data_IF_200303865633
#
_entry.id   IF_200303865633
#
_cell.length_a   1.000
_cell.length_b   1.000
_cell.length_c   1.000
_cell.angle_alpha   90.00
_cell.angle_beta   90.00
_cell.angle_gamma   90.00
#
_symmetry.space_group_name_H-M   'P 1'
#
loop_
_entity.id
_entity.type
_entity.pdbx_description
1 polymer ?
#
# COMPACT_ATOMS: atom_id res chain seq x y z
N UNK A 1 -24.70 7.18 -16.34
CA UNK A 1 -23.70 8.11 -15.84
C UNK A 1 -22.66 8.12 -17.33
N UNK A 2 -22.09 7.48 -17.98
CA UNK A 2 -21.02 8.00 -18.93
C UNK A 2 -22.25 8.72 -19.91
N UNK A 3 -23.05 8.38 -20.02
CA UNK A 3 -23.90 9.03 -21.06
C UNK A 3 -24.38 10.59 -20.95
N UNK A 4 -24.55 11.05 -19.63
CA UNK A 4 -25.09 12.20 -19.09
C UNK A 4 -23.59 13.30 -19.18
N UNK A 5 -22.39 12.75 -19.31
CA UNK A 5 -21.72 13.70 -19.93
C UNK A 5 -21.04 13.80 -20.80
N UNK A 6 -21.45 13.01 -21.64
CA UNK A 6 -20.80 13.40 -23.58
C UNK A 6 -22.24 14.23 -23.74
N UNK A 7 -23.31 14.47 -22.98
CA UNK A 7 -24.18 15.14 -23.50
C UNK A 7 -24.19 16.63 -23.11
N UNK A 8 -23.81 16.74 -20.97
CA UNK A 8 -23.13 18.21 -20.77
C UNK A 8 -22.69 18.44 -21.44
N UNK A 9 -21.17 18.36 -22.12
CA UNK A 9 -20.06 19.00 -22.79
C UNK A 9 -20.49 19.41 -24.02
N UNK A 10 -21.16 18.11 -24.81
CA UNK A 10 -22.26 19.02 -25.93
C UNK A 10 -22.90 20.08 -25.90
N UNK A 11 -23.80 20.12 -24.56
CA UNK A 11 -24.45 21.45 -24.38
C UNK A 11 -23.61 22.57 -24.39
N UNK A 12 -22.96 22.61 -23.75
CA UNK A 12 -21.69 23.67 -23.15
C UNK A 12 -21.13 23.76 -24.61
N UNK A 13 -20.38 23.17 -25.22
CA UNK A 13 -19.91 23.41 -26.48
C UNK A 13 -20.93 24.28 -27.69
N UNK A 14 -21.91 23.75 -27.56
CA UNK A 14 -22.88 24.37 -28.68
C UNK A 14 -23.06 25.60 -27.50
N UNK A 15 -23.13 25.92 -26.23
CA UNK A 15 -24.16 27.44 -26.00
C UNK A 15 -22.88 28.56 -26.56
N UNK A 16 -21.70 27.83 -26.21
CA UNK A 16 -20.58 28.99 -26.75
C UNK A 16 -20.15 28.98 -28.00
N UNK A 17 -20.57 28.24 -28.94
CA UNK A 17 -20.65 28.71 -29.98
C UNK A 17 -22.01 29.81 -30.32
N UNK A 18 -23.19 29.48 -29.92
CA UNK A 18 -23.99 30.22 -30.06
C UNK A 18 -23.91 31.31 -29.33
N UNK A 19 -23.44 32.03 -28.64
CA UNK A 19 -23.20 32.95 -27.85
C UNK A 19 -21.96 33.87 -28.63
N UNK A 20 -21.12 33.09 -29.18
CA UNK A 20 -20.15 33.34 -29.98
C UNK A 20 -20.75 34.24 -31.44
N UNK A 21 -21.59 33.45 -32.13
CA UNK A 21 -22.30 33.43 -33.11
C UNK A 21 -23.17 35.18 -33.14
N UNK A 22 -23.34 34.31 -31.76
CA UNK A 22 -24.77 36.21 -31.28
C UNK A 22 -23.98 37.45 -31.14
N UNK A 23 -22.01 37.27 -30.62
CA UNK A 23 -21.63 38.59 -30.31
C UNK A 23 -21.19 39.39 -31.67
N UNK A 24 -21.14 39.05 -32.69
CA UNK A 24 -20.12 39.27 -34.25
C UNK A 24 -18.81 39.46 -33.74
N UNK A 25 -17.94 38.82 -33.21
CA UNK A 25 -16.91 38.92 -32.99
C UNK A 25 -15.51 38.08 -34.28
N UNK A 26 -14.25 39.17 -34.58
CA UNK A 26 -13.57 38.47 -35.19
C UNK A 26 -13.36 37.37 -35.16
N UNK A 27 -13.11 36.25 -36.00
CA UNK A 27 -12.97 34.97 -36.04
C UNK A 27 -11.99 34.22 -35.94
N UNK A 28 -10.77 35.18 -35.47
CA UNK A 28 -9.09 34.04 -35.46
C UNK A 28 -8.93 34.00 -33.82
N UNK A 29 -9.30 35.21 -32.86
CA UNK A 29 -8.76 35.72 -31.69
C UNK A 29 -9.49 34.30 -30.84
N UNK A 30 -10.86 33.88 -30.77
CA UNK A 30 -11.80 33.52 -29.86
C UNK A 30 -11.52 31.91 -30.43
N UNK A 31 -11.24 31.58 -31.53
CA UNK A 31 -10.80 29.96 -31.70
C UNK A 31 -10.02 29.40 -31.16
N UNK A 32 -8.67 30.31 -30.72
CA UNK A 32 -7.65 29.50 -29.90
C UNK A 32 -8.26 28.99 -28.68
N UNK A 33 -8.85 29.59 -27.89
CA UNK A 33 -9.72 29.63 -26.38
C UNK A 33 -10.33 28.55 -26.59
N UNK A 34 -11.40 28.25 -27.69
CA UNK A 34 -12.29 27.04 -27.66
C UNK A 34 -11.16 25.59 -28.06
N UNK A 35 -10.73 25.87 -29.24
CA UNK A 35 -9.53 24.67 -29.11
C UNK A 35 -8.98 24.60 -28.01
N UNK A 36 -8.27 25.17 -26.89
CA UNK A 36 -7.74 24.64 -25.92
C UNK A 36 -9.01 24.01 -25.10
N UNK A 37 -10.27 24.32 -24.60
CA UNK A 37 -11.30 23.99 -24.03
C UNK A 37 -11.92 22.78 -24.72
N UNK A 38 -11.56 22.17 -25.83
CA UNK A 38 -11.54 20.98 -26.55
C UNK A 38 -10.60 20.26 -25.95
N UNK A 39 -9.24 20.60 -26.53
CA UNK A 39 -7.88 19.82 -26.15
C UNK A 39 -7.84 19.59 -24.60
N UNK A 40 -8.53 20.43 -23.57
CA UNK A 40 -8.23 19.83 -22.04
C UNK A 40 -9.40 19.02 -21.74
N UNK A 41 -10.70 18.99 -22.11
CA UNK A 41 -11.92 18.11 -22.35
C UNK A 41 -11.66 16.69 -22.57
N UNK A 42 -10.55 16.66 -24.07
CA UNK A 42 -10.56 15.75 -24.44
C UNK A 42 -9.16 14.92 -23.63
N UNK A 43 -8.12 15.64 -23.20
CA UNK A 43 -7.32 15.33 -22.09
C UNK A 43 -7.73 14.55 -21.05
N UNK A 44 -8.65 15.55 -20.31
CA UNK A 44 -9.49 14.74 -19.42
C UNK A 44 -10.17 13.86 -19.29
N UNK A 45 -10.84 13.47 -20.49
CA UNK A 45 -11.70 12.03 -21.00
C UNK A 45 -10.91 10.53 -21.42
N UNK A 46 -9.66 10.94 -21.63
CA UNK A 46 -8.38 9.97 -22.04
C UNK A 46 -7.88 9.34 -20.37
N UNK A 47 -7.39 10.31 -20.02
CA UNK A 47 -7.36 9.98 -18.35
C UNK A 47 -8.13 9.96 -17.65
N UNK A 48 -9.56 10.16 -17.57
CA UNK A 48 -10.53 8.91 -17.30
C UNK A 48 -10.53 7.67 -17.94
N UNK A 49 -10.67 7.81 -19.52
CA UNK A 49 -10.46 6.00 -19.59
C UNK A 49 -9.25 5.26 -19.14
N UNK A 50 -8.12 6.09 -19.38
CA UNK A 50 -6.70 5.54 -19.30
C UNK A 50 -7.16 4.29 -17.75
N UNK A 51 -7.79 5.41 -16.84
CA UNK A 51 -7.78 5.06 -15.24
C UNK A 51 -8.91 3.95 -15.50
N UNK A 52 -10.04 3.97 -15.83
CA UNK A 52 -10.67 2.63 -15.79
C UNK A 52 -10.35 1.16 -16.18
N UNK A 53 -9.36 1.32 -17.00
CA UNK A 53 -8.63 -0.07 -17.65
C UNK A 53 -7.41 -0.05 -16.90
N UNK A 54 -6.65 0.73 -15.32
CA UNK A 54 -6.00 0.12 -14.87
C UNK A 54 -6.19 0.16 -13.69
N UNK A 55 -7.27 0.49 -13.31
CA UNK A 55 -7.80 -0.04 -11.64
C UNK A 55 -8.26 -1.65 -11.54
N UNK A 56 -7.27 -2.58 -11.33
CA UNK A 56 -8.24 -4.18 -10.97
C UNK A 56 -8.96 -3.75 -10.18
N UNK A 57 -9.72 -4.78 -10.61
CA UNK A 57 -11.36 -5.16 -9.87
C UNK A 57 -11.23 -5.15 -8.26
N UNK A 58 -10.95 -4.05 -6.98
CA UNK A 58 -10.89 -4.19 -6.07
C UNK A 58 -12.26 -4.48 -5.51
N UNK A 59 -12.59 -5.97 -4.69
CA UNK A 59 -13.83 -6.39 -4.19
C UNK A 59 -14.41 -5.16 -3.46
N UNK A 60 -15.63 -4.90 -3.57
CA UNK A 60 -16.49 -3.74 -2.87
C UNK A 60 -16.85 -3.37 -1.55
N UNK A 61 -15.94 -4.62 -0.61
CA UNK A 61 -15.86 -4.67 0.54
C UNK A 61 -15.41 -4.09 1.25
N UNK A 62 -14.03 -3.32 0.75
CA UNK A 62 -12.82 -2.31 1.60
C UNK A 62 -12.99 -1.41 1.09
N UNK A 63 -13.87 -0.81 0.36
CA UNK A 63 -14.05 0.15 0.08
C UNK A 63 -14.07 1.65 1.04
N UNK A 64 -13.47 1.69 1.92
CA UNK A 64 -13.14 2.71 3.10
C UNK A 64 -12.81 3.97 2.56
N UNK A 65 -13.33 5.09 2.30
CA UNK A 65 -12.85 6.45 2.15
C UNK A 65 -11.81 6.66 1.09
N UNK A 66 -11.04 6.08 0.10
CA UNK A 66 -10.43 6.54 -1.22
C UNK A 66 -11.09 7.67 -1.93
N UNK A 67 -12.49 7.82 -1.59
CA UNK A 67 -13.41 9.06 -2.71
C UNK A 67 -13.20 10.09 -2.67
N UNK A 68 -12.50 10.36 -1.49
CA UNK A 68 -12.70 11.71 -0.72
C UNK A 68 -11.40 12.86 -1.51
N UNK A 69 -10.41 12.26 -2.00
CA UNK A 69 -9.37 13.19 -2.59
C UNK A 69 -9.62 13.49 -3.91
N UNK A 70 -10.29 13.17 -4.27
CA UNK A 70 -10.88 13.49 -5.84
C UNK A 70 -12.19 14.58 -6.16
N UNK A 71 -13.05 14.74 -4.58
CA UNK A 71 -13.58 16.11 -4.94
C UNK A 71 -12.97 17.04 -4.52
N UNK A 72 -11.70 17.19 -3.75
CA UNK A 72 -11.13 18.60 -3.67
C UNK A 72 -10.20 18.69 -5.02
N UNK A 73 -9.74 17.97 -5.78
CA UNK A 73 -8.93 18.32 -7.37
C UNK A 73 -10.05 19.12 -8.46
N UNK A 74 -11.21 18.52 -8.24
CA UNK A 74 -12.63 18.85 -9.05
C UNK A 74 -12.93 20.49 -8.33
N UNK A 75 -13.12 20.58 -6.78
CA UNK A 75 -13.02 22.00 -6.25
C UNK A 75 -11.64 23.06 -6.76
N UNK A 76 -10.72 22.50 -6.93
CA UNK A 76 -9.97 23.30 -7.27
C UNK A 76 -10.03 23.64 -8.66
N UNK A 77 -9.93 22.59 -9.48
CA UNK A 77 -10.17 22.77 -11.24
C UNK A 77 -11.83 23.80 -11.08
N UNK A 78 -12.76 23.89 -10.85
CA UNK A 78 -13.87 24.80 -10.56
C UNK A 78 -13.98 25.75 -9.98
N UNK A 79 -13.16 26.18 -8.74
CA UNK A 79 -12.63 27.36 -8.58
C UNK A 79 -12.04 28.22 -9.28
N UNK A 80 -10.99 27.51 -9.88
CA UNK A 80 -10.37 28.42 -11.07
C UNK A 80 -11.04 28.59 -12.05
N UNK A 81 -11.63 27.70 -12.70
CA UNK A 81 -12.70 28.33 -13.96
C UNK A 81 -13.69 29.01 -13.62
N UNK A 82 -14.38 29.33 -12.28
CA UNK A 82 -15.32 30.25 -11.93
C UNK A 82 -14.61 31.44 -11.73
N UNK A 83 -13.09 31.50 -11.29
CA UNK A 83 -12.26 32.99 -10.95
C UNK A 83 -12.06 33.32 -12.47
N UNK A 84 -11.63 32.96 -13.60
CA UNK A 84 -11.29 33.06 -14.62
C UNK A 84 -12.63 33.58 -15.18
N UNK A 85 -13.78 33.21 -15.49
CA UNK A 85 -14.97 33.29 -15.91
C UNK A 85 -15.65 34.87 -15.43
N UNK A 86 -15.56 34.74 -14.48
CA UNK A 86 -15.97 35.73 -13.40
C UNK A 86 -15.09 37.24 -14.12
N UNK A 87 -13.64 36.90 -14.21
CA UNK A 87 -13.19 37.86 -14.67
C UNK A 87 -13.16 38.60 -15.91
N UNK A 88 -13.48 37.25 -16.80
CA UNK A 88 -14.08 37.25 -17.98
C UNK A 88 -15.16 38.22 -18.71
N UNK A 89 -15.77 37.97 -17.29
CA UNK A 89 -16.99 38.78 -17.65
C UNK A 89 -17.15 40.21 -17.05
N UNK A 90 -16.41 40.84 -16.53
CA UNK A 90 -15.79 41.90 -15.94
C UNK A 90 -15.22 42.83 -17.60
N UNK A 91 -14.64 42.16 -18.25
CA UNK A 91 -13.21 42.71 -19.13
C UNK A 91 -12.24 42.54 -18.64
N UNK A 92 -11.48 42.48 -17.83
CA UNK A 92 -10.59 42.37 -17.37
C UNK A 92 -9.55 41.33 -17.31
N UNK A 93 -8.93 41.42 -18.48
CA UNK A 93 -7.78 40.84 -18.58
C UNK A 93 -6.74 40.33 -17.38
N UNK A 94 -7.22 38.70 -17.08
CA UNK A 94 -6.02 38.26 -15.67
C UNK A 94 -4.89 38.59 -15.91
N UNK A 95 -4.07 38.80 -15.38
CA UNK A 95 -2.64 38.86 -15.55
C UNK A 95 -2.25 37.66 -15.28
N UNK A 96 -1.23 37.08 -16.08
CA UNK A 96 -0.72 35.80 -16.95
C UNK A 96 -0.20 35.36 -15.58
N UNK A 97 0.41 35.55 -14.48
CA UNK A 97 0.65 35.05 -13.33
C UNK A 97 -0.10 34.37 -12.78
N UNK A 98 -1.73 34.79 -12.28
CA UNK A 98 -2.67 34.62 -11.95
C UNK A 98 -3.09 33.15 -12.71
N UNK A 99 -3.07 33.18 -13.69
CA UNK A 99 -3.00 31.43 -14.89
C UNK A 99 -1.93 30.64 -14.53
N UNK A 100 -1.03 31.17 -14.75
CA UNK A 100 0.06 30.21 -14.53
C UNK A 100 0.32 29.71 -13.16
N UNK A 101 -0.69 30.71 -11.77
CA UNK A 101 -0.11 29.72 -10.04
C UNK A 101 -1.54 28.90 -10.47
N UNK A 102 -2.43 29.16 -11.33
CA UNK A 102 -3.61 28.24 -11.27
C UNK A 102 -3.46 26.62 -11.87
N UNK A 103 -2.11 27.05 -12.77
CA UNK A 103 -2.18 25.76 -13.60
C UNK A 103 -0.95 25.13 -13.13
N UNK A 104 0.06 25.73 -12.49
CA UNK A 104 1.14 25.24 -12.05
C UNK A 104 1.05 24.76 -10.55
N UNK A 105 0.10 25.02 -9.49
CA UNK A 105 0.12 24.46 -8.61
C UNK A 105 -0.52 22.98 -8.54
N UNK A 106 -1.79 22.96 -8.79
CA UNK A 106 -2.24 21.50 -9.08
C UNK A 106 -1.15 20.44 -9.76
N UNK A 107 -0.66 20.96 -10.48
CA UNK A 107 -0.03 20.18 -11.34
C UNK A 107 1.24 19.49 -10.44
N UNK A 108 1.83 20.93 -10.03
CA UNK A 108 2.93 20.29 -8.85
C UNK A 108 2.90 19.05 -7.89
N UNK A 109 1.64 19.62 -7.49
CA UNK A 109 0.74 18.83 -6.30
C UNK A 109 0.51 17.49 -7.10
N UNK A 110 0.14 17.54 -8.03
CA UNK A 110 -0.31 16.00 -8.56
C UNK A 110 1.20 15.65 -8.97
N UNK A 111 1.67 15.99 -9.15
CA UNK A 111 3.27 15.37 -9.49
C UNK A 111 3.52 15.06 -8.00
N UNK A 112 3.91 15.45 -6.75
CA UNK A 112 4.16 15.17 -5.39
C UNK A 112 3.07 14.05 -5.09
N UNK A 113 2.05 14.09 -5.61
CA UNK A 113 0.92 12.69 -4.91
C UNK A 113 1.28 11.54 -6.15
N UNK A 114 2.02 11.81 -7.83
CA UNK A 114 2.48 10.53 -8.43
C UNK A 114 3.79 9.93 -7.95
N UNK A 115 4.82 10.81 -7.60
CA UNK A 115 6.23 10.65 -6.99
C UNK A 115 5.92 9.75 -5.64
N UNK A 116 5.02 10.66 -4.96
CA UNK A 116 5.37 9.92 -3.46
C UNK A 116 3.79 10.38 -2.64
N UNK A 117 2.84 9.30 -3.14
CA UNK A 117 1.41 9.61 -2.37
C UNK A 117 1.32 9.66 -1.35
N UNK A 118 1.86 8.64 -0.27
CA UNK A 118 2.35 8.73 1.08
C UNK A 118 2.60 10.48 1.56
N UNK A 119 3.80 10.73 1.29
CA UNK A 119 4.27 12.42 1.60
C UNK A 119 3.15 12.88 1.32
N UNK A 120 2.48 12.76 0.00
CA UNK A 120 1.15 13.86 0.22
C UNK A 120 0.26 13.84 0.88
N UNK A 121 -0.06 12.28 1.38
CA UNK A 121 -1.14 12.32 2.64
C UNK A 121 -1.00 12.84 3.91
N UNK A 122 0.11 13.41 4.40
CA UNK A 122 0.85 13.22 5.62
C UNK A 122 1.02 15.42 5.47
N UNK A 123 1.61 15.38 3.91
CA UNK A 123 1.76 17.04 3.81
C UNK A 123 0.20 17.71 4.01
N UNK A 124 -0.67 17.22 3.11
CA UNK A 124 -2.28 17.45 3.44
C UNK A 124 -2.53 18.07 4.41
N UNK A 125 -2.28 17.15 5.45
CA UNK A 125 -3.05 17.23 6.92
C UNK A 125 -1.90 18.02 7.50
N UNK A 126 -1.02 18.35 7.23
CA UNK A 126 -0.04 19.04 8.49
C UNK A 126 -0.20 20.79 8.14
N UNK A 127 -0.87 21.08 8.68
CA UNK A 127 -0.59 22.74 8.86
C UNK A 127 -0.01 23.87 7.60
N UNK A 128 1.24 23.06 7.56
CA UNK A 128 1.82 23.74 6.32
C UNK A 128 1.44 24.11 4.85
N UNK A 129 0.12 22.86 4.73
CA UNK A 129 -0.21 23.38 3.05
C UNK A 129 -1.05 24.09 3.36
N UNK A 130 -1.57 24.68 4.19
CA UNK A 130 -3.06 25.70 3.91
C UNK A 130 -1.59 27.16 4.21
N UNK A 131 -0.65 26.75 4.58
CA UNK A 131 0.31 28.30 4.63
C UNK A 131 0.37 28.45 3.60
N UNK A 132 0.75 27.25 2.82
CA UNK A 132 1.64 27.39 1.71
C UNK A 132 0.68 28.38 0.18
N UNK A 133 -0.60 27.66 0.32
CA UNK A 133 -2.18 28.78 0.01
C UNK A 133 -2.13 29.60 -0.12
N UNK A 134 -2.05 29.94 1.40
CA UNK A 134 -2.34 31.33 2.06
C UNK A 134 -0.86 32.30 1.30
N UNK A 135 0.57 32.18 1.86
CA UNK A 135 1.46 32.64 1.40
C UNK A 135 1.58 32.79 -0.09
N UNK A 136 1.22 31.79 -0.80
CA UNK A 136 1.00 32.35 -2.50
C UNK A 136 0.05 33.31 -2.81
N UNK A 137 -0.99 33.21 -2.53
CA UNK A 137 -2.44 33.91 -1.99
C UNK A 137 -1.73 35.00 -1.96
N UNK A 138 -1.23 35.59 -0.57
CA UNK A 138 -0.71 36.66 -0.62
C UNK A 138 0.17 37.59 -1.25
N UNK A 139 1.14 36.67 -1.70
CA UNK A 139 2.49 37.07 -2.75
C UNK A 139 1.66 37.53 -3.93
N UNK A 140 0.67 36.64 -4.43
CA UNK A 140 -0.11 36.88 -5.42
C UNK A 140 -0.63 38.17 -5.57
N UNK A 141 -1.37 38.44 -4.68
CA UNK A 141 -2.29 40.16 -4.63
C UNK A 141 -1.18 41.03 -4.06
N UNK A 142 -0.44 40.94 -3.02
CA UNK A 142 1.12 42.32 -3.69
C UNK A 142 1.75 41.90 -5.23
N UNK A 143 1.80 40.91 -5.64
CA UNK A 143 2.47 41.32 -7.03
C UNK A 143 1.83 42.31 -7.66
N UNK A 144 0.09 42.37 -7.60
CA UNK A 144 -0.52 42.65 -8.13
C UNK A 144 -0.79 44.35 -8.39
N UNK A 145 -0.19 45.39 -7.32
CA UNK A 145 -0.50 46.22 -6.39
C UNK A 145 0.30 47.35 -7.15
N UNK A 146 1.36 47.13 -8.18
CA UNK A 146 2.03 48.66 -8.39
C UNK A 146 3.09 48.51 -9.24
N UNK A 147 3.23 50.15 -10.47
CA UNK A 147 3.99 49.80 -11.61
C UNK A 147 5.39 49.48 -12.12
N UNK A 148 5.96 49.55 -11.21
CA UNK A 148 7.40 49.90 -11.66
C UNK A 148 8.53 48.22 -11.60
N UNK A 149 8.92 47.55 -12.77
CA UNK A 149 9.69 46.59 -12.90
C UNK A 149 10.59 45.91 -11.92
N UNK A 150 11.39 47.13 -11.36
CA UNK A 150 12.80 46.89 -10.10
C UNK A 150 11.34 46.09 -8.95
N UNK A 151 10.46 46.66 -8.49
CA UNK A 151 9.65 46.14 -7.38
C UNK A 151 9.16 44.90 -7.81
N UNK A 152 8.91 44.08 -9.13
CA UNK A 152 8.71 42.59 -9.89
C UNK A 152 10.08 41.90 -9.19
N UNK A 153 10.96 42.35 -9.49
CA UNK A 153 12.49 41.50 -9.63
C UNK A 153 12.55 40.74 -7.99
N UNK A 154 12.43 42.28 -7.40
CA UNK A 154 12.39 42.42 -5.90
C UNK A 154 11.79 41.10 -5.46
N UNK A 155 10.64 41.29 -5.50
CA UNK A 155 9.40 40.12 -5.21
C UNK A 155 9.37 38.82 -5.58
N UNK A 156 9.63 38.69 -7.05
CA UNK A 156 10.32 37.21 -7.57
C UNK A 156 11.60 36.50 -6.49
N UNK A 157 12.39 37.92 -6.61
CA UNK A 157 13.70 37.03 -5.71
C UNK A 157 13.63 36.66 -4.30
N UNK A 158 12.69 37.23 -3.55
CA UNK A 158 11.93 37.05 -2.38
C UNK A 158 11.64 35.64 -2.19
N UNK A 159 10.06 35.90 -3.07
CA UNK A 159 9.70 34.74 -3.22
C UNK A 159 10.56 33.10 -3.27
N UNK A 160 10.92 33.06 -4.26
CA UNK A 160 12.22 32.05 -4.81
C UNK A 160 13.32 32.10 -3.10
N UNK A 161 13.75 32.68 -2.08
CA UNK A 161 14.43 32.43 -1.44
C UNK A 161 13.20 32.04 -0.30
N UNK A 162 12.24 32.50 -0.10
CA UNK A 162 11.39 31.88 1.18
C UNK A 162 11.13 30.62 0.65
N UNK A 163 10.87 30.13 -0.83
CA UNK A 163 10.43 28.56 -0.76
C UNK A 163 11.76 27.72 -0.54
N UNK A 164 13.45 28.57 -1.01
CA UNK A 164 14.59 27.80 -0.50
C UNK A 164 14.84 27.50 0.98
N UNK A 165 14.34 28.44 1.53
CA UNK A 165 14.40 28.26 3.09
C UNK A 165 13.73 27.30 3.62
N UNK A 166 12.11 27.80 3.15
CA UNK A 166 10.91 26.77 3.57
C UNK A 166 11.52 25.00 3.23
N UNK A 167 12.00 24.69 2.06
CA UNK A 167 12.55 23.41 1.87
C UNK A 167 13.95 22.77 2.38
N UNK A 168 14.37 23.85 2.88
CA UNK A 168 15.49 23.59 3.87
C UNK A 168 15.07 23.42 5.22
N UNK A 169 14.07 24.24 5.65
CA UNK A 169 13.54 23.88 7.16
C UNK A 169 12.64 22.43 6.99
N UNK A 170 12.01 22.43 5.93
CA UNK A 170 11.65 20.87 5.57
C UNK A 170 12.73 19.84 6.29
N UNK A 171 13.78 19.99 4.89
CA UNK A 171 14.75 18.78 4.84
C UNK A 171 15.24 18.61 5.99
N UNK A 172 15.79 19.82 7.06
CA UNK A 172 16.30 19.39 8.05
C UNK A 172 15.16 18.82 9.04
N UNK A 173 13.66 19.28 9.01
CA UNK A 173 13.13 18.11 10.08
C UNK A 173 12.67 16.73 9.71
N UNK A 174 13.55 16.45 8.74
CA UNK A 174 13.26 14.62 8.36
C UNK A 174 13.72 13.93 9.57
N UNK A 175 12.63 13.53 9.36
CA UNK A 175 12.90 12.57 11.19
C UNK A 175 14.61 11.36 10.42
N UNK A 176 15.48 11.50 11.49
CA UNK A 176 16.62 10.38 11.44
C UNK A 176 15.95 9.81 12.04
N UNK A 177 15.93 8.82 11.50
CA UNK A 177 14.98 7.63 12.37
C UNK A 177 16.08 6.52 12.71
N UNK A 178 17.03 6.70 13.82
CA UNK A 178 16.93 5.98 14.46
C UNK A 178 16.53 5.93 16.26
N UNK A 179 15.28 5.58 16.33
CA UNK A 179 14.45 4.91 17.43
C UNK A 179 15.42 3.90 17.71
N UNK A 180 16.25 4.02 18.87
CA UNK A 180 16.82 2.88 19.45
C UNK A 180 15.48 2.06 20.13
N UNK A 181 15.66 0.41 19.80
CA UNK A 181 14.30 -0.61 19.92
C UNK A 181 14.85 -0.83 21.10
N UNK A 182 14.75 -0.26 22.32
CA UNK A 182 15.17 -1.25 23.81
C UNK A 182 14.16 -2.16 23.82
N UNK A 183 14.72 -3.21 23.26
CA UNK A 183 14.03 -4.73 23.32
C UNK A 183 14.43 -5.03 24.67
N UNK A 184 13.19 -5.41 25.90
CA UNK A 184 13.57 -6.38 27.02
C UNK A 184 13.46 -7.84 26.98
N UNK A 185 14.31 -8.24 26.06
CA UNK A 185 14.58 -9.67 26.06
C UNK A 185 14.86 -10.93 27.42
N UNK A 186 13.44 -11.08 27.23
CA UNK A 186 13.41 -12.26 28.44
C UNK A 186 13.76 -13.10 28.77
N UNK A 187 14.99 -13.83 29.09
CA UNK A 187 15.34 -14.95 28.52
C UNK A 187 14.57 -16.42 29.29
N UNK A 188 13.70 -16.98 28.74
CA UNK A 188 12.89 -18.25 29.23
C UNK A 188 14.13 -19.38 29.14
N UNK A 189 13.73 -19.96 29.94
CA UNK A 189 14.86 -21.48 29.98
C UNK A 189 15.66 -21.80 29.36
N UNK A 190 16.61 -22.36 28.24
CA UNK A 190 16.93 -22.77 27.53
C UNK A 190 16.53 -24.55 27.27
N UNK A 191 15.65 -24.92 26.34
CA UNK A 191 15.57 -26.14 26.21
C UNK A 191 16.35 -26.61 25.76
N UNK A 192 16.53 -28.14 26.45
CA UNK A 192 17.61 -29.19 25.59
C UNK A 192 17.89 -29.37 24.27
N UNK A 193 18.80 -29.20 23.33
CA UNK A 193 19.11 -29.21 22.13
C UNK A 193 18.33 -29.81 21.09
N UNK A 194 17.33 -29.48 20.26
CA UNK A 194 16.53 -30.04 19.63
C UNK A 194 16.54 -31.25 18.61
N UNK A 195 16.12 -32.68 19.38
CA UNK A 195 16.17 -33.73 18.79
C UNK A 195 15.13 -34.29 18.02
N UNK A 196 15.94 -33.72 16.18
CA UNK A 196 15.29 -34.26 15.44
C UNK A 196 15.61 -35.81 15.01
N UNK A 197 14.40 -36.29 14.70
CA UNK A 197 14.06 -37.62 14.38
C UNK A 197 14.35 -37.72 13.10
N UNK A 198 14.91 -38.81 12.38
CA UNK A 198 14.84 -38.83 11.12
C UNK A 198 13.92 -39.36 10.27
N UNK A 199 13.98 -38.96 8.81
CA UNK A 199 12.60 -38.43 8.07
C UNK A 199 11.85 -39.78 8.20
N UNK A 200 12.31 -41.37 8.28
CA UNK A 200 12.04 -42.52 8.22
C UNK A 200 11.04 -43.05 9.14
N UNK A 201 10.78 -41.82 10.35
CA UNK A 201 10.42 -42.10 11.33
C UNK A 201 9.60 -40.89 11.51
N UNK A 202 9.72 -39.88 11.11
CA UNK A 202 8.74 -38.78 10.39
C UNK A 202 7.31 -38.60 9.93
N UNK A 203 8.30 -39.16 8.33
CA UNK A 203 7.03 -38.54 7.37
C UNK A 203 5.95 -40.04 7.24
N UNK A 204 6.20 -41.20 8.20
CA UNK A 204 4.81 -42.03 7.80
C UNK A 204 3.54 -41.66 8.78
N UNK A 205 4.21 -40.82 9.97
CA UNK A 205 3.05 -40.40 10.69
C UNK A 205 2.60 -39.42 10.54
N UNK A 206 3.33 -38.48 9.94
CA UNK A 206 2.29 -37.50 8.84
C UNK A 206 1.34 -37.97 7.60
N UNK A 207 1.73 -38.62 6.96
CA UNK A 207 1.02 -39.35 5.83
C UNK A 207 0.05 -39.76 6.25
N UNK A 208 -0.08 -40.68 7.40
CA UNK A 208 -1.17 -41.02 7.67
C UNK A 208 -2.31 -40.10 8.15
N UNK A 209 -1.41 -38.68 8.87
CA UNK A 209 -2.43 -37.75 9.57
C UNK A 209 -3.00 -36.73 7.95
N UNK A 210 -2.37 -36.91 7.37
CA UNK A 210 -2.12 -35.67 6.29
C UNK A 210 -3.75 -36.40 5.06
N UNK A 211 -3.16 -37.49 4.81
CA UNK A 211 -3.93 -38.73 3.73
C UNK A 211 -4.06 -39.85 3.78
N UNK A 212 -4.02 -40.41 5.26
CA UNK A 212 -4.20 -41.24 5.75
C UNK A 212 -3.34 -42.33 5.04
N UNK A 213 -1.84 -41.78 4.53
CA UNK A 213 -0.94 -42.43 4.13
C UNK A 213 -1.37 -43.05 2.14
N UNK A 214 -2.16 -42.27 1.88
CA UNK A 214 -2.55 -42.26 0.26
C UNK A 214 -2.09 -41.54 -0.39
N UNK A 215 -1.41 -41.92 -1.68
CA UNK A 215 -0.83 -40.63 -3.39
C UNK A 215 -2.20 -40.42 -3.67
N UNK A 216 -3.52 -42.05 -3.89
CA UNK A 216 -4.37 -41.16 -4.88
C UNK A 216 -5.53 -41.37 -4.93
N UNK A 217 -6.26 -40.57 -5.06
CA UNK A 217 -7.94 -40.95 -5.01
C UNK A 217 -8.31 -42.70 -5.22
N UNK A 218 -9.57 -42.67 -4.55
CA UNK A 218 -10.37 -44.18 -5.56
C UNK A 218 -10.02 -44.81 -6.53
N UNK A 219 -9.76 -44.12 -7.53
CA UNK A 219 -9.43 -44.36 -9.11
C UNK A 219 -8.11 -44.70 -9.19
N UNK A 220 -7.24 -44.61 -8.23
CA UNK A 220 -5.18 -45.14 -8.34
C UNK A 220 -4.89 -44.29 -9.27
N UNK A 221 -4.90 -43.47 -9.83
CA UNK A 221 -4.47 -42.54 -10.68
C UNK A 221 -4.33 -40.74 -10.09
N UNK A 222 -5.23 -40.35 -10.19
CA UNK A 222 -5.58 -38.72 -9.95
C UNK A 222 -4.90 -38.62 -8.29
N UNK A 223 -4.06 -37.99 -8.10
CA UNK A 223 -3.57 -37.36 -6.84
C UNK A 223 -4.63 -37.16 -5.68
N UNK A 224 -4.79 -37.65 -4.74
CA UNK A 224 -5.50 -37.45 -3.59
C UNK A 224 -5.74 -35.64 -3.56
N UNK A 225 -6.64 -34.91 -3.36
CA UNK A 225 -6.75 -33.90 -3.75
C UNK A 225 -7.21 -33.31 -2.16
N UNK A 226 -6.81 -32.40 -2.01
CA UNK A 226 -7.38 -31.51 -0.40
C UNK A 226 -8.60 -30.52 -1.03
N UNK A 227 -9.95 -30.59 -0.35
CA UNK A 227 -11.00 -30.07 -0.73
C UNK A 227 -10.67 -28.57 0.09
N UNK A 228 -9.95 -28.21 -0.07
CA UNK A 228 -9.45 -26.73 0.55
C UNK A 228 -8.32 -26.02 -0.20
N UNK A 229 -7.35 -26.41 -0.27
CA UNK A 229 -6.20 -26.30 -0.59
C UNK A 229 -5.40 -27.10 -1.84
N UNK A 230 -4.43 -26.04 -2.36
CA UNK A 230 -3.76 -26.98 -3.19
C UNK A 230 -3.29 -27.89 -3.11
N UNK A 231 -3.05 -28.88 -2.01
CA UNK A 231 -2.38 -29.64 -1.52
C UNK A 231 -2.80 -31.09 -2.17
N UNK A 232 -1.35 -31.81 -2.42
CA UNK A 232 -2.10 -32.83 -3.20
C UNK A 232 -1.31 -34.07 -2.82
N UNK A 233 -1.21 -35.17 -2.99
CA UNK A 233 -0.48 -36.66 -2.43
C UNK A 233 -0.44 -37.34 -1.34
N UNK A 234 -0.08 -37.91 -0.96
CA UNK A 234 0.44 -39.01 0.30
C UNK A 234 1.02 -38.25 1.41
N UNK A 235 1.87 -36.72 1.31
CA UNK A 235 2.11 -36.44 2.03
C UNK A 235 1.13 -34.66 1.78
N UNK A 236 0.67 -34.48 1.24
CA UNK A 236 -0.68 -33.51 0.92
C UNK A 236 0.31 -31.98 0.45
N UNK A 237 1.21 -32.11 -0.13
CA UNK A 237 2.05 -30.71 -0.64
C UNK A 237 1.18 -30.14 -1.26
N UNK A 238 1.33 -28.29 -1.06
CA UNK A 238 0.58 -27.68 -1.41
C UNK A 238 1.48 -27.10 -3.02
N UNK A 239 0.82 -27.90 -3.90
CA UNK A 239 1.51 -28.04 -5.73
C UNK A 239 1.48 -26.06 -5.89
N UNK A 240 0.95 -25.40 -5.60
CA UNK A 240 0.97 -24.06 -5.83
C UNK A 240 1.94 -23.84 -5.60
N UNK A 241 3.06 -24.19 -4.90
CA UNK A 241 4.01 -24.05 -3.83
C UNK A 241 5.30 -24.19 -4.16
N UNK A 242 4.97 -25.61 -4.19
CA UNK A 242 6.10 -26.46 -4.25
C UNK A 242 6.33 -27.68 -5.63
N UNK A 243 5.41 -26.98 -6.78
CA UNK A 243 5.36 -28.14 -7.96
C UNK A 243 6.60 -27.98 -9.25
N UNK A 244 6.79 -26.67 -9.09
CA UNK A 244 7.87 -26.25 -10.16
C UNK A 244 9.05 -26.00 -9.38
N UNK A 245 9.10 -26.25 -8.08
CA UNK A 245 11.04 -26.53 -7.47
C UNK A 245 10.82 -27.87 -7.79
N UNK A 246 9.67 -28.71 -7.14
CA UNK A 246 10.22 -30.03 -7.54
C UNK A 246 10.44 -30.56 -8.56
N UNK A 247 9.71 -30.29 -10.04
CA UNK A 247 10.19 -30.29 -11.20
C UNK A 247 11.43 -30.01 -11.63
N UNK A 248 11.91 -29.10 -10.84
CA UNK A 248 13.71 -28.65 -11.63
C UNK A 248 14.06 -29.43 -10.72
N UNK A 249 14.16 -30.18 -9.31
CA UNK A 249 15.44 -31.19 -8.84
C UNK A 249 14.41 -32.79 -9.83
N UNK A 250 13.70 -32.58 -10.42
CA UNK A 250 13.54 -34.07 -11.31
C UNK A 250 12.55 -34.86 -10.27
N UNK A 251 11.82 -34.13 -9.38
CA UNK A 251 10.95 -34.73 -8.42
C UNK A 251 9.56 -34.42 -8.87
N UNK A 252 8.57 -35.60 -9.56
CA UNK A 252 7.04 -35.28 -9.75
C UNK A 252 6.20 -35.85 -8.56
N UNK A 253 5.69 -34.30 -7.48
CA UNK A 253 5.25 -34.68 -6.78
C UNK A 253 3.38 -35.43 -6.92
N UNK A 254 3.11 -35.56 -8.31
CA UNK A 254 1.77 -36.12 -8.39
C UNK A 254 2.17 -37.58 -8.75
N UNK A 255 3.33 -38.42 -8.67
CA UNK A 255 3.69 -39.57 -8.43
C UNK A 255 3.89 -39.74 -6.92
N UNK A 256 3.71 -41.17 -6.85
CA UNK A 256 4.23 -41.67 -5.54
C UNK A 256 5.99 -40.92 -4.88
N UNK A 257 6.88 -41.77 -6.06
CA UNK A 257 8.12 -41.40 -6.12
C UNK A 257 8.55 -40.56 -5.93
N UNK A 258 7.76 -39.46 -6.74
CA UNK A 258 8.30 -37.67 -6.31
C UNK A 258 7.71 -37.15 -5.18
N UNK A 259 6.38 -37.61 -5.02
CA UNK A 259 5.59 -37.07 -3.37
C UNK A 259 6.54 -37.82 -2.45
N UNK A 260 7.07 -38.66 -2.58
CA UNK A 260 8.30 -39.35 -0.99
C UNK A 260 9.70 -38.59 -1.24
N UNK A 261 10.23 -38.48 -2.22
CA UNK A 261 11.36 -37.96 -2.63
C UNK A 261 11.37 -36.94 -2.10
N UNK A 262 10.06 -35.76 -2.59
CA UNK A 262 10.20 -34.22 -2.06
C UNK A 262 9.54 -34.07 -0.90
N UNK A 263 8.87 -34.74 -0.24
CA UNK A 263 9.16 -34.75 1.21
C UNK A 263 9.85 -35.16 1.99
N UNK A 264 10.60 -36.02 1.56
CA UNK A 264 12.04 -36.20 2.49
C UNK A 264 12.76 -34.86 2.63
N UNK A 265 13.61 -34.13 1.39
CA UNK A 265 13.91 -33.17 0.98
C UNK A 265 13.38 -32.01 1.46
N UNK A 266 12.04 -32.04 1.99
CA UNK A 266 11.38 -31.03 2.65
C UNK A 266 11.57 -31.00 4.50
N UNK A 267 11.46 -32.80 4.63
CA UNK A 267 11.55 -32.79 6.22
C UNK A 267 13.06 -32.73 6.44
N UNK A 268 14.03 -32.95 5.46
CA UNK A 268 15.69 -32.43 5.66
C UNK A 268 16.12 -31.44 6.15
N UNK A 269 15.22 -30.39 5.10
CA UNK A 269 15.83 -28.93 4.70
C UNK A 269 15.39 -28.11 5.90
N UNK A 270 13.59 -28.25 6.33
CA UNK A 270 13.13 -27.31 7.35
C UNK A 270 12.13 -28.17 8.07
N UNK A 271 12.50 -29.25 8.59
CA UNK A 271 11.48 -30.16 9.61
C UNK A 271 10.20 -30.54 9.46
N UNK A 272 9.15 -30.35 10.40
CA UNK A 272 7.82 -30.52 10.09
C UNK A 272 7.31 -29.01 9.39
N UNK A 273 7.91 -27.91 9.40
CA UNK A 273 7.70 -26.72 8.98
C UNK A 273 6.19 -26.77 7.76
N UNK A 274 6.59 -27.58 6.47
CA UNK A 274 5.29 -27.82 5.90
C UNK A 274 3.77 -28.24 5.99
N UNK A 275 4.13 -28.78 6.98
CA UNK A 275 2.95 -29.41 7.52
C UNK A 275 2.27 -28.91 9.13
N UNK A 276 2.64 -27.77 9.27
CA UNK A 276 2.45 -27.06 10.28
C UNK A 276 1.40 -26.27 9.97
N UNK A 277 0.76 -25.65 9.02
CA UNK A 277 -0.09 -24.78 8.54
C UNK A 277 -1.66 -25.78 8.40
N UNK A 278 -1.75 -26.92 8.70
CA UNK A 278 -3.00 -27.68 8.78
C UNK A 278 -2.71 -27.93 10.44
N UNK A 279 -4.03 -27.21 10.87
CA UNK A 279 -3.75 -27.39 12.78
C UNK A 279 -4.74 -28.86 13.30
N UNK A 280 -5.40 -28.91 12.08
CA UNK A 280 -6.20 -30.41 12.17
C UNK A 280 -4.83 -31.50 12.19
N UNK A 281 -4.24 -31.42 10.58
CA UNK A 281 -3.33 -32.80 11.02
C UNK A 281 -2.23 -32.62 11.69
N UNK A 282 -1.45 -31.54 11.83
CA UNK A 282 -1.03 -31.24 13.09
C UNK A 282 -1.35 -31.64 14.62
N UNK A 283 -2.10 -31.63 14.53
CA UNK A 283 -3.40 -32.11 15.95
C UNK A 283 -2.83 -33.59 15.93
N UNK A 284 -3.18 -34.07 14.85
CA UNK A 284 -3.01 -35.57 14.75
C UNK A 284 -1.74 -36.06 14.82
N UNK A 285 -0.25 -35.64 13.78
CA UNK A 285 0.72 -35.78 13.97
C UNK A 285 1.91 -35.48 15.27
N UNK A 286 1.61 -34.32 15.94
CA UNK A 286 2.44 -33.73 16.95
C UNK A 286 3.03 -34.28 17.81
N UNK A 287 1.13 -34.97 18.64
CA UNK A 287 1.66 -36.08 19.76
C UNK A 287 1.99 -37.05 19.69
N UNK A 288 1.84 -37.89 18.24
CA UNK A 288 3.02 -38.94 18.30
C UNK A 288 4.23 -39.01 17.91
N UNK A 289 4.39 -37.82 17.95
CA UNK A 289 6.44 -37.67 17.31
C UNK A 289 6.81 -36.49 18.65
N UNK A 290 6.19 -36.62 19.45
CA UNK A 290 6.34 -36.71 20.73
C UNK A 290 6.18 -37.57 21.74
N UNK A 291 5.88 -38.88 21.61
CA UNK A 291 5.91 -39.58 22.07
C UNK A 291 7.58 -40.34 22.07
N UNK A 292 7.53 -40.03 20.65
CA UNK A 292 9.37 -40.88 20.24
C UNK A 292 10.57 -39.80 20.72
N UNK A 293 10.10 -38.48 21.59
CA UNK A 293 10.91 -38.06 21.47
C UNK A 293 11.33 -36.86 21.02
N UNK A 294 10.82 -36.60 19.34
CA UNK A 294 10.97 -35.67 18.98
C UNK A 294 10.58 -33.99 19.38
N UNK A 295 11.89 -33.24 19.30
CA UNK A 295 11.39 -32.07 20.12
C UNK A 295 11.19 -31.40 18.76
N UNK A 296 10.40 -30.41 18.25
CA UNK A 296 10.32 -29.97 17.13
C UNK A 296 11.27 -28.73 17.67
N UNK A 297 12.23 -28.86 16.56
CA UNK A 297 13.25 -27.53 16.88
C UNK A 297 12.19 -25.65 16.82
N UNK A 298 12.24 -25.64 17.82
CA UNK A 298 11.79 -24.41 18.11
C UNK A 298 12.61 -23.62 16.43
N UNK A 299 12.27 -24.05 15.77
CA UNK A 299 12.60 -23.31 13.87
C UNK A 299 12.19 -21.72 13.88
N UNK A 300 11.33 -21.46 15.12
CA UNK A 300 10.67 -19.97 14.74
C UNK A 300 12.03 -19.54 16.01
N UNK A 301 13.11 -18.82 15.32
CA UNK A 301 13.80 -17.41 15.99
C UNK A 301 12.66 -16.27 16.26
N UNK A 302 11.66 -16.53 17.33
CA UNK A 302 10.93 -15.19 17.81
C UNK A 302 11.50 -14.81 18.80
N UNK A 303 11.12 -13.21 18.89
CA UNK A 303 11.52 -12.34 19.81
C UNK A 303 9.56 -11.96 20.45
N UNK A 304 9.19 -11.82 21.72
CA UNK A 304 8.16 -11.11 22.03
C UNK A 304 8.87 -9.85 22.76
N UNK A 305 7.55 -8.89 22.86
CA UNK A 305 7.86 -7.57 23.36
C UNK A 305 6.60 -6.91 23.38
N UNK A 306 6.19 -5.97 23.75
CA UNK A 306 5.66 -4.89 24.19
C UNK A 306 5.34 -4.21 23.61
N UNK A 307 4.89 -3.56 22.72
CA UNK A 307 4.50 -2.24 21.95
C UNK A 307 3.65 -1.27 22.65
N UNK A 308 4.19 -0.03 23.29
CA UNK A 308 3.43 0.72 23.84
C UNK A 308 3.12 1.60 22.99
N UNK A 309 1.67 2.07 22.54
CA UNK A 309 1.30 3.12 22.17
C UNK A 309 0.13 4.03 22.52
N UNK A 310 0.67 5.47 22.08
CA UNK A 310 -0.40 6.29 23.15
C UNK A 310 -1.46 7.31 22.04
N UNK A 311 -2.41 7.85 22.16
CA UNK A 311 -2.82 9.10 21.33
C UNK A 311 -1.87 10.52 21.05
N UNK A 312 -2.05 9.98 19.75
CA UNK A 312 -1.10 11.48 19.26
C UNK A 312 0.36 10.96 18.51
N UNK A 313 0.81 9.32 19.04
CA UNK A 313 2.08 9.12 19.01
C UNK A 313 2.10 7.52 18.47
N UNK A 314 1.88 7.27 17.16
CA UNK A 314 1.51 6.08 16.59
C UNK A 314 2.80 4.88 16.81
N UNK A 315 2.62 3.95 17.29
CA UNK A 315 3.66 2.92 17.61
C UNK A 315 4.07 2.38 16.08
N UNK A 316 5.03 2.17 16.00
CA UNK A 316 6.08 1.30 14.63
C UNK A 316 6.61 0.25 14.66
N UNK A 317 5.90 -0.70 14.27
CA UNK A 317 6.88 -1.78 14.20
C UNK A 317 7.67 -2.08 12.70
N UNK A 318 9.23 -2.40 12.30
CA UNK A 318 9.51 -2.57 11.49
C UNK A 318 9.96 -3.97 11.18
N UNK A 319 9.39 -4.68 10.31
CA UNK A 319 9.13 -6.10 10.14
C UNK A 319 10.16 -6.40 9.18
N UNK A 320 11.27 -6.93 9.59
CA UNK A 320 12.48 -7.26 8.63
C UNK A 320 11.94 -8.10 7.22
N UNK A 321 12.58 -8.14 6.13
CA UNK A 321 12.46 -9.34 4.89
C UNK A 321 12.66 -10.38 5.47
N UNK A 322 12.04 -11.29 5.22
CA UNK A 322 12.29 -12.84 5.82
C UNK A 322 11.20 -12.68 7.54
N UNK A 323 10.96 -11.65 7.82
CA UNK A 323 10.07 -11.99 9.27
C UNK A 323 8.25 -11.39 9.13
N UNK A 324 7.83 -12.04 9.73
CA UNK A 324 6.33 -12.08 9.99
C UNK A 324 6.46 -11.89 11.28
N UNK A 325 5.04 -10.59 11.84
CA UNK A 325 4.40 -10.33 13.13
C UNK A 325 3.22 -11.04 13.33
N UNK A 326 3.10 -11.53 14.58
CA UNK A 326 2.15 -12.35 15.64
C UNK A 326 1.63 -11.95 16.57
N UNK A 327 0.33 -11.90 17.12
CA UNK A 327 0.32 -11.88 18.67
C UNK A 327 0.86 -12.61 19.40
N UNK A 328 1.46 -12.04 20.45
CA UNK A 328 1.94 -12.86 21.50
C UNK A 328 1.06 -12.77 22.79
N UNK A 329 0.07 -12.55 22.80
CA UNK A 329 -1.41 -12.47 23.74
C UNK A 329 -2.44 -12.19 23.44
N UNK A 330 -3.34 -12.06 24.39
CA UNK A 330 -4.46 -11.29 23.99
C UNK A 330 -4.77 -10.06 23.60
N UNK A 331 -5.38 -10.14 22.41
CA UNK A 331 -5.58 -8.52 21.21
C UNK A 331 -6.39 -7.49 21.96
N UNK A 332 -5.84 -6.05 22.87
CA UNK A 332 -6.40 -4.99 23.43
C UNK A 332 -7.25 -4.32 22.43
N UNK A 333 -8.39 -3.93 22.64
CA UNK A 333 -9.56 -2.85 22.09
C UNK A 333 -8.69 -1.65 21.98
N UNK A 334 -9.15 -0.60 21.00
CA UNK A 334 -8.88 0.69 20.75
C UNK A 334 -7.83 0.71 20.39
N UNK A 335 -7.81 0.34 18.97
CA UNK A 335 -6.54 0.43 18.18
C UNK A 335 -7.18 0.48 17.01
N UNK A 336 -6.28 0.92 16.07
CA UNK A 336 -6.04 0.53 14.64
C UNK A 336 -4.84 0.61 13.63
N UNK A 337 -4.70 0.04 12.63
CA UNK A 337 -3.58 -0.56 11.69
C UNK A 337 -3.47 -0.38 10.73
N UNK A 338 -2.51 -0.27 10.40
CA UNK A 338 -1.57 0.21 8.34
C UNK A 338 -0.38 -0.56 8.39
N UNK A 339 -0.26 -0.85 7.25
CA UNK A 339 0.87 -1.39 6.79
C UNK A 339 1.27 -0.67 5.74
N UNK A 340 2.54 -0.60 5.54
CA UNK A 340 3.18 -0.18 3.86
C UNK A 340 4.83 -0.97 4.03
N UNK A 341 5.40 -0.55 2.64
CA UNK A 341 6.87 -1.24 2.37
C UNK A 341 7.75 0.11 2.30
N UNK A 342 9.13 0.01 3.10
CA UNK A 342 9.71 0.49 3.27
C UNK A 342 10.88 0.51 1.76
N UNK A 343 11.61 1.82 1.44
CA UNK A 343 12.65 1.31 0.72
C UNK A 343 13.53 0.70 0.13
N UNK A 344 13.79 -0.66 1.58
CA UNK A 344 14.73 -1.52 1.45
C UNK A 344 13.49 -3.31 1.57
N UNK A 345 12.55 -3.06 1.33
CA UNK A 345 11.67 -4.14 1.54
C UNK A 345 11.06 -4.56 2.71
N UNK A 346 11.65 -3.80 3.72
CA UNK A 346 10.30 -4.01 5.40
C UNK A 346 9.26 -3.70 5.61
N UNK A 347 8.77 -4.32 5.68
CA UNK A 347 7.43 -4.17 6.12
C UNK A 347 6.97 -3.10 7.26
N UNK A 348 6.45 -2.40 7.24
CA UNK A 348 6.49 -0.75 8.39
C UNK A 348 4.83 -1.20 9.13
N UNK A 349 4.52 -2.07 10.20
CA UNK A 349 3.09 -1.93 10.57
C UNK A 349 2.94 -0.75 11.67
N UNK A 350 2.05 0.37 11.28
CA UNK A 350 1.58 1.31 12.30
C UNK A 350 0.76 0.96 13.04
N UNK A 351 0.55 1.05 14.24
CA UNK A 351 -0.64 1.14 15.25
C UNK A 351 -0.78 2.54 16.15
N UNK A 352 -2.22 3.43 15.86
CA UNK A 352 -2.92 4.15 16.24
C UNK A 352 -4.16 3.56 17.32
N UNK A 353 -3.61 4.75 18.67
CA UNK A 353 -4.90 4.08 19.86
C UNK A 353 -6.03 5.40 19.43
N UNK A 354 -7.21 4.66 19.32
CA UNK A 354 -8.75 5.18 19.02
C UNK A 354 -9.32 5.69 20.42
N UNK A 355 -9.38 6.86 20.23
CA UNK A 355 -10.47 7.28 21.74
C UNK A 355 -11.50 6.22 21.44
N UNK A 356 -11.79 6.10 23.35
CA UNK A 356 -10.98 6.61 24.64
C UNK A 356 -9.99 6.02 25.04
N UNK A 357 -9.34 4.97 24.69
CA UNK A 357 -7.85 4.64 25.38
C UNK A 357 -7.11 5.82 25.31
N UNK A 358 -5.87 5.77 26.57
CA UNK A 358 -5.36 6.78 27.17
C UNK A 358 -3.93 6.06 26.38
N UNK A 359 -4.11 5.02 27.06
CA UNK A 359 -2.72 3.98 26.55
C UNK A 359 -2.69 2.50 26.20
N UNK A 360 -2.18 2.13 24.74
CA UNK A 360 -2.47 0.57 24.90
C UNK A 360 -1.00 -0.24 25.01
N UNK A 361 -0.84 -0.93 25.23
CA UNK A 361 0.15 -2.02 25.15
C UNK A 361 -0.25 -3.50 24.04
N UNK A 362 0.91 -3.63 23.05
CA UNK A 362 0.03 -4.60 22.32
C UNK A 362 1.21 -5.72 22.77
N UNK A 363 1.04 -6.57 22.85
CA UNK A 363 1.83 -7.71 22.76
C UNK A 363 2.23 -8.54 21.76
N UNK A 364 3.39 -8.21 21.03
CA UNK A 364 3.90 -8.61 19.45
C UNK A 364 4.82 -9.37 19.74
N UNK A 365 4.64 -10.83 19.02
CA UNK A 365 5.81 -11.27 18.13
C UNK A 365 6.43 -11.06 16.95
N UNK A 366 7.17 -11.25 16.80
CA UNK A 366 8.77 -11.43 15.58
C UNK A 366 9.05 -12.66 15.29
N UNK A 367 8.64 -13.04 14.25
CA UNK A 367 8.93 -14.62 13.66
C UNK A 367 9.71 -14.72 12.54
N UNK A 368 11.08 -15.38 12.41
CA UNK A 368 11.89 -15.30 11.32
C UNK A 368 11.20 -16.42 10.52
N UNK A 369 10.36 -16.03 9.37
CA UNK A 369 9.99 -16.91 8.60
C UNK A 369 11.39 -17.74 7.92
N UNK A 370 10.89 -18.97 7.60
CA UNK A 370 11.92 -20.06 6.72
C UNK A 370 11.49 -19.83 5.45
N UNK A 371 10.41 -19.25 4.25
CA UNK A 371 10.50 -18.86 3.89
C UNK A 371 9.71 -17.40 3.43
N UNK A 372 9.35 -17.20 1.82
CA UNK A 372 9.18 -15.96 1.65
C UNK A 372 7.36 -15.79 1.28
N UNK A 373 7.31 -17.36 1.40
CA UNK A 373 5.69 -17.12 1.54
C UNK A 373 5.40 -17.21 2.93
N UNK A 374 6.15 -17.99 3.99
CA UNK A 374 5.33 -17.61 5.35
C UNK A 374 5.02 -16.41 5.77
N UNK A 375 6.05 -15.88 5.00
CA UNK A 375 5.82 -14.16 5.21
C UNK A 375 5.01 -13.27 4.36
N UNK A 376 4.29 -13.82 3.68
CA UNK A 376 2.98 -13.19 2.85
C UNK A 376 1.88 -13.69 3.72
N UNK A 377 1.05 -12.16 4.29
CA UNK A 377 0.24 -12.27 5.12
C UNK A 377 -0.42 -10.61 5.16
#
# INVERSE_FOLDING_TARGET
MREWFIVALIIVVVAIIISSWLRGSDWIEEWWHVTLLVVFAAVAFFVWQAWQSAVPAVSATDAGDSTGSWWYLVSIIIATVCILAYRWLRGDEPPIWVTVIAICAPLFLWGCWLIQPEWYLEWRHSGYFLWTIIVVGVLGWLADNEEEVVARVARVGLLLLLLIVMGIGAYSKWPNTGIPLTATTTTTPTPGPPTRLPANMVLPIIAECESGGQQFEADGVTPKQNPTSTAIGKYQIMSSLHEEKAKGMGMDIRTLEGNEAYAKFLYETSGTLHWEADLESKACWEPKLLAFGYRATPTTLFTDFNLVVKPGEPGKLTIPVMWRWDWAGPIPKGWTTNAYMDTVGNRIQMFEVVSPATEVVLPVRLIKCATQQECAW
#
